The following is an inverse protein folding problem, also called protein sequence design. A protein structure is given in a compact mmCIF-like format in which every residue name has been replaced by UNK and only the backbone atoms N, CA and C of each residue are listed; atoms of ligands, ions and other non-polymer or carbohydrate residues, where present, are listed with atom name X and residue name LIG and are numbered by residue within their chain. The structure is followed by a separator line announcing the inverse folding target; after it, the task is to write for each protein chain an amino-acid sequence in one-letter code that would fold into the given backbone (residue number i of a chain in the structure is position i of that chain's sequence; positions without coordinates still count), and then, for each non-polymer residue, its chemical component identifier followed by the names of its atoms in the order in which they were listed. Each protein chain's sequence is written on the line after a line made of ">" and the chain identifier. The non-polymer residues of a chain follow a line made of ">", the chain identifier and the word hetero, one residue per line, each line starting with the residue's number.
data_IF_750184881022
#
_entry.id   IF_750184881022
#
_cell.length_a   1.000
_cell.length_b   1.000
_cell.length_c   1.000
_cell.angle_alpha   90.00
_cell.angle_beta   90.00
_cell.angle_gamma   90.00
#
_symmetry.space_group_name_H-M   'P 1'
#
loop_
_entity.id
_entity.type
_entity.pdbx_description
1 polymer ?
#
# COMPACT_ATOMS: atom_id res chain seq x y z
N UNK A 1 38.92 39.27 -26.66
CA UNK A 1 38.64 39.58 -25.08
C UNK A 1 37.05 39.65 -24.86
N UNK A 2 36.16 39.95 -25.95
CA UNK A 2 34.82 39.52 -25.81
C UNK A 2 34.15 38.77 -25.97
N UNK A 3 34.79 37.05 -26.67
CA UNK A 3 34.20 36.10 -26.43
C UNK A 3 34.59 35.43 -25.37
N UNK A 4 35.76 36.15 -24.48
CA UNK A 4 36.06 35.55 -23.18
C UNK A 4 35.11 36.08 -21.65
N UNK A 5 34.49 37.18 -22.22
CA UNK A 5 33.41 37.74 -21.17
C UNK A 5 32.07 37.24 -21.23
N UNK A 6 31.73 36.92 -22.61
CA UNK A 6 30.18 36.13 -22.97
C UNK A 6 30.88 34.56 -22.10
N UNK A 7 31.90 34.13 -22.55
CA UNK A 7 31.70 32.88 -21.58
C UNK A 7 31.74 32.78 -20.32
N UNK A 8 32.71 33.93 -19.65
CA UNK A 8 32.26 34.30 -17.99
C UNK A 8 30.89 34.68 -17.60
N UNK A 9 30.13 35.02 -18.77
CA UNK A 9 29.10 36.01 -18.19
C UNK A 9 27.93 34.53 -18.25
N UNK A 10 27.88 33.54 -19.33
CA UNK A 10 27.33 32.58 -18.98
C UNK A 10 27.62 31.57 -18.42
N UNK A 11 28.68 31.50 -17.94
CA UNK A 11 29.45 30.51 -16.50
C UNK A 11 28.63 30.89 -15.30
N UNK A 12 28.52 32.57 -15.14
CA UNK A 12 28.06 33.17 -14.15
C UNK A 12 26.41 33.26 -14.23
N UNK A 13 25.41 33.18 -14.82
CA UNK A 13 24.52 32.90 -15.36
C UNK A 13 23.95 31.68 -15.57
N UNK A 14 24.93 30.51 -15.82
CA UNK A 14 24.69 28.60 -15.72
C UNK A 14 24.93 28.34 -14.35
N UNK A 15 25.37 29.63 -13.34
CA UNK A 15 26.17 28.80 -12.02
C UNK A 15 24.98 28.87 -11.07
N UNK A 16 23.74 29.19 -10.96
CA UNK A 16 23.19 28.99 -9.48
C UNK A 16 21.74 28.48 -9.96
N UNK A 17 21.80 26.90 -10.47
CA UNK A 17 20.58 26.38 -10.63
C UNK A 17 20.71 25.41 -9.34
N UNK A 18 19.78 26.92 -8.21
CA UNK A 18 19.79 26.03 -6.48
C UNK A 18 18.76 25.19 -6.89
N UNK A 19 19.43 24.03 -6.57
CA UNK A 19 18.38 22.38 -6.63
C UNK A 19 17.08 23.05 -5.87
N UNK A 20 16.44 23.50 -5.89
CA UNK A 20 15.41 23.58 -5.10
C UNK A 20 14.99 21.85 -4.91
N UNK A 21 14.80 21.46 -3.43
CA UNK A 21 14.18 20.21 -3.84
C UNK A 21 12.85 20.46 -3.41
N UNK A 22 12.22 20.22 -4.40
CA UNK A 22 10.60 20.24 -4.61
C UNK A 22 10.34 19.31 -4.00
N UNK A 23 9.43 19.29 -2.55
CA UNK A 23 8.71 18.70 -1.86
C UNK A 23 7.94 17.66 -2.73
N UNK A 24 7.95 16.17 -2.49
CA UNK A 24 7.16 15.37 -3.38
C UNK A 24 6.34 14.61 -2.31
N UNK A 25 5.15 14.75 -2.73
CA UNK A 25 3.80 14.38 -2.12
C UNK A 25 3.47 12.83 -2.02
N UNK A 26 3.91 12.33 -1.22
CA UNK A 26 3.87 10.93 -0.92
C UNK A 26 2.74 9.95 -0.91
N UNK A 27 1.50 10.61 -0.01
CA UNK A 27 0.48 10.14 0.40
C UNK A 27 -1.03 11.44 0.03
N UNK A 28 -1.76 12.09 -0.93
CA UNK A 28 -2.79 12.78 -0.61
C UNK A 28 -4.01 11.89 -0.96
N UNK A 29 -5.34 12.61 -0.20
CA UNK A 29 -6.79 11.69 -0.44
C UNK A 29 -7.81 13.05 -0.55
N UNK A 30 -7.05 14.82 -0.58
CA UNK A 30 -8.00 15.54 -0.99
C UNK A 30 -9.00 15.93 -1.70
N UNK A 31 -8.81 15.23 -2.83
CA UNK A 31 -9.70 15.15 -4.09
C UNK A 31 -10.88 14.22 -4.03
N UNK A 32 -10.44 13.43 -3.14
CA UNK A 32 -11.54 11.65 -2.76
C UNK A 32 -12.69 11.94 -2.08
N UNK A 33 -14.09 11.87 -3.18
CA UNK A 33 -15.13 12.21 -2.12
C UNK A 33 -15.30 10.86 -1.26
N UNK A 34 -14.55 9.47 -1.16
CA UNK A 34 -14.53 8.47 -0.39
C UNK A 34 -13.53 8.07 -0.16
N UNK A 35 -13.01 7.73 1.19
CA UNK A 35 -11.98 6.98 2.07
C UNK A 35 -11.62 5.76 1.06
N UNK A 36 -10.16 6.05 0.96
CA UNK A 36 -9.36 4.63 0.45
C UNK A 36 -9.73 3.18 0.79
N UNK A 37 -9.65 2.37 -0.52
CA UNK A 37 -10.17 1.17 -0.51
C UNK A 37 -8.67 0.46 -1.01
N UNK A 38 -8.09 -0.24 -0.34
CA UNK A 38 -6.59 -0.84 -0.98
C UNK A 38 -6.64 -2.47 -0.36
N UNK A 39 -6.51 -3.08 -1.70
CA UNK A 39 -6.57 -4.46 -1.64
C UNK A 39 -4.89 -4.95 -2.00
N UNK A 40 -4.06 -5.01 -0.79
CA UNK A 40 -2.83 -5.49 -0.75
C UNK A 40 -3.00 -7.27 -0.54
N UNK A 41 -3.89 -7.73 -1.19
CA UNK A 41 -3.59 -9.56 -1.08
C UNK A 41 -2.41 -10.26 -1.84
N UNK A 42 -1.63 -11.08 -1.33
CA UNK A 42 -0.37 -11.14 -2.13
C UNK A 42 0.70 -10.44 -2.39
N UNK A 43 0.71 -9.27 -1.82
CA UNK A 43 1.35 -8.33 -1.67
C UNK A 43 2.87 -8.51 -1.30
N UNK A 44 4.20 -8.23 -2.14
CA UNK A 44 5.45 -8.60 -1.35
C UNK A 44 5.77 -7.36 -0.43
N UNK A 45 6.67 -7.31 0.49
CA UNK A 45 7.27 -6.51 1.42
C UNK A 45 6.82 -4.67 1.13
N UNK A 46 8.33 -4.99 -0.13
CA UNK A 46 7.69 -3.54 -0.64
C UNK A 46 5.99 -2.91 -1.06
N UNK A 47 5.32 -4.07 -1.78
CA UNK A 47 4.41 -3.02 -2.21
C UNK A 47 3.11 -3.13 -0.81
N UNK A 48 3.76 -3.74 0.00
CA UNK A 48 3.04 -3.74 1.13
C UNK A 48 3.25 -2.23 2.04
N UNK A 49 4.52 -2.18 2.22
CA UNK A 49 5.37 -1.30 3.03
C UNK A 49 5.75 0.29 2.84
N UNK A 50 6.03 0.06 1.24
CA UNK A 50 6.70 0.86 0.38
C UNK A 50 8.51 0.04 -0.02
N UNK A 51 8.84 0.54 -1.00
CA UNK A 51 10.37 0.95 -1.22
C UNK A 51 10.92 2.08 -1.57
N UNK A 52 11.71 1.85 -2.09
CA UNK A 52 12.85 2.97 -2.72
C UNK A 52 13.34 2.59 -3.83
N UNK A 53 12.86 2.74 -4.94
CA UNK A 53 13.13 2.41 -6.42
C UNK A 53 15.08 2.18 -6.55
N UNK A 54 15.10 1.04 -7.09
CA UNK A 54 16.75 1.16 -7.46
C UNK A 54 16.93 2.39 -8.94
N UNK A 55 17.65 3.19 -9.01
CA UNK A 55 18.46 4.34 -9.64
C UNK A 55 18.93 2.94 -11.22
N UNK A 56 18.19 3.18 -12.23
CA UNK A 56 18.93 2.53 -13.36
C UNK A 56 19.83 3.25 -13.90
N UNK A 57 20.37 4.34 -13.72
CA UNK A 57 21.34 5.46 -14.16
C UNK A 57 22.50 5.14 -12.85
N UNK A 58 22.92 4.49 -12.03
CA UNK A 58 24.31 4.52 -11.07
C UNK A 58 25.63 4.41 -11.60
N UNK A 59 25.50 4.20 -13.17
CA UNK A 59 26.76 3.86 -13.72
C UNK A 59 27.19 5.24 -14.39
N UNK A 60 26.58 6.56 -14.51
CA UNK A 60 26.82 7.66 -15.24
C UNK A 60 26.61 9.18 -14.50
N UNK A 61 26.80 8.82 -13.16
CA UNK A 61 26.92 10.04 -12.96
C UNK A 61 25.68 11.51 -12.38
N UNK A 62 24.48 10.75 -12.90
CA UNK A 62 23.28 11.67 -12.50
C UNK A 62 22.37 11.01 -11.73
N UNK A 63 22.96 10.28 -10.61
CA UNK A 63 22.04 10.01 -9.36
C UNK A 63 20.75 10.95 -8.82
N UNK A 64 19.42 9.94 -9.54
CA UNK A 64 18.03 10.72 -9.29
C UNK A 64 17.87 10.80 -7.64
N UNK A 65 18.24 11.95 -7.18
CA UNK A 65 18.13 11.78 -5.55
C UNK A 65 16.85 10.87 -4.65
N UNK A 66 17.99 10.30 -3.81
CA UNK A 66 17.04 9.08 -3.20
C UNK A 66 14.87 9.75 -2.54
N UNK A 67 14.67 11.14 -2.41
CA UNK A 67 13.07 11.24 -2.03
C UNK A 67 12.63 11.22 -3.28
N UNK A 68 13.38 11.33 -4.70
CA UNK A 68 12.53 11.45 -5.86
C UNK A 68 12.60 9.55 -6.28
N UNK A 69 13.18 8.77 -5.34
CA UNK A 69 12.64 7.15 -5.70
C UNK A 69 11.93 6.64 -4.73
N UNK A 70 11.56 7.33 -3.60
CA UNK A 70 10.68 6.34 -2.81
C UNK A 70 9.57 6.59 -2.94
N UNK A 71 8.82 4.95 -2.48
CA UNK A 71 7.51 4.20 -3.25
C UNK A 71 6.29 3.89 -2.45
N UNK A 72 5.28 4.60 -2.28
CA UNK A 72 4.49 4.50 -0.87
C UNK A 72 3.84 2.64 -0.94
N UNK A 73 3.78 2.39 -0.11
CA UNK A 73 3.45 0.76 -0.24
C UNK A 73 1.43 1.03 0.25
N UNK A 74 1.07 -0.23 -0.04
CA UNK A 74 -0.70 -0.10 0.25
C UNK A 74 -0.79 0.15 1.70
N UNK A 75 -0.09 0.03 2.70
CA UNK A 75 -0.28 0.69 4.02
C UNK A 75 -0.64 2.22 4.06
N UNK A 76 -0.29 3.14 3.73
CA UNK A 76 0.25 4.42 3.46
C UNK A 76 -0.62 4.83 2.13
N UNK A 77 -1.21 4.44 1.25
CA UNK A 77 -1.99 4.24 0.72
C UNK A 77 -3.51 4.43 0.94
N UNK A 78 -3.44 3.40 2.10
CA UNK A 78 -4.81 2.88 2.72
C UNK A 78 -4.97 3.82 4.04
N UNK A 79 -4.42 4.46 3.93
CA UNK A 79 -4.30 5.73 5.26
C UNK A 79 -5.82 6.65 4.71
N UNK A 80 -6.60 6.49 6.60
CA UNK A 80 -7.50 6.87 6.74
C UNK A 80 -9.11 6.13 5.71
N UNK A 81 -8.30 4.89 5.56
CA UNK A 81 -9.43 4.25 4.48
C UNK A 81 -9.39 2.53 5.10
N UNK A 82 -9.11 1.43 4.64
CA UNK A 82 -9.29 0.95 4.51
C UNK A 82 -8.42 -0.02 3.53
N UNK A 83 -7.46 -1.16 4.64
CA UNK A 83 -6.35 -2.13 3.87
C UNK A 83 -7.13 -3.38 4.31
N UNK A 84 -7.52 -4.41 3.05
CA UNK A 84 -7.89 -5.21 2.80
C UNK A 84 -6.62 -6.37 2.05
N UNK A 85 -6.41 -7.34 2.63
CA UNK A 85 -5.73 -8.91 3.16
C UNK A 85 -6.38 -9.79 3.41
N UNK A 86 -6.65 -10.68 1.68
CA UNK A 86 -7.17 -12.24 1.56
C UNK A 86 -5.67 -12.88 1.56
N UNK A 87 -6.14 -13.99 2.45
CA UNK A 87 -4.81 -14.67 3.14
C UNK A 87 -3.18 -14.19 3.88
N UNK A 88 -3.90 -13.24 4.96
CA UNK A 88 -2.65 -13.19 5.93
C UNK A 88 -1.82 -13.55 6.18
N UNK A 89 -2.07 -15.22 6.05
CA UNK A 89 -0.97 -15.60 6.68
C UNK A 89 -0.04 -16.09 5.47
N UNK A 90 -0.36 -15.71 4.43
CA UNK A 90 1.11 -15.59 3.27
C UNK A 90 1.82 -14.87 3.52
N UNK A 91 1.22 -13.86 3.79
CA UNK A 91 2.46 -12.80 4.62
C UNK A 91 3.64 -13.17 4.94
N UNK A 92 4.95 -13.03 5.07
CA UNK A 92 6.25 -13.05 5.39
C UNK A 92 6.17 -12.52 6.82
N UNK A 93 6.90 -13.57 8.14
CA UNK A 93 6.53 -12.66 9.05
C UNK A 93 6.97 -11.39 9.76
N UNK A 94 8.53 -11.26 8.80
CA UNK A 94 8.55 -9.56 8.78
C UNK A 94 7.37 -8.68 8.64
N UNK A 95 6.45 -9.06 7.41
CA UNK A 95 5.62 -8.23 6.93
C UNK A 95 4.65 -8.14 7.86
N UNK A 96 4.30 -9.19 8.43
CA UNK A 96 3.43 -9.14 9.69
C UNK A 96 3.85 -8.43 10.78
N UNK A 97 5.47 -8.44 10.94
CA UNK A 97 5.39 -7.99 12.29
C UNK A 97 5.63 -6.39 11.84
N UNK A 98 6.10 -5.86 11.06
CA UNK A 98 5.82 -4.46 10.06
C UNK A 98 4.64 -3.90 10.05
N UNK A 99 3.80 -4.58 9.53
CA UNK A 99 2.22 -4.54 9.55
C UNK A 99 1.65 -3.82 11.06
N UNK A 100 1.93 -5.09 12.46
CA UNK A 100 2.08 -5.08 13.67
C UNK A 100 2.28 -3.48 13.87
N UNK A 101 3.31 -2.52 13.53
CA UNK A 101 4.41 -1.79 14.05
C UNK A 101 3.56 -0.56 13.38
N UNK A 102 2.88 -0.31 12.09
CA UNK A 102 2.08 0.32 11.68
C UNK A 102 0.73 0.77 11.96
N UNK A 103 -0.22 -0.60 12.11
CA UNK A 103 -1.03 -0.19 13.01
C UNK A 103 -1.37 -0.12 14.50
N UNK A 104 -0.03 -0.12 15.29
CA UNK A 104 0.43 0.84 16.67
C UNK A 104 0.41 1.82 16.38
N UNK A 105 1.49 2.73 15.94
CA UNK A 105 1.65 3.96 15.35
C UNK A 105 0.98 4.13 15.03
N UNK A 106 0.10 3.89 13.99
CA UNK A 106 -0.36 4.98 12.70
C UNK A 106 0.94 5.71 11.72
N UNK A 107 1.79 5.17 12.00
CA UNK A 107 2.83 6.38 10.88
C UNK A 107 3.86 4.61 10.63
N UNK A 108 4.29 4.90 9.46
CA UNK A 108 5.60 3.57 8.90
C UNK A 108 6.93 4.23 7.85
N UNK A 109 7.90 4.32 8.71
CA UNK A 109 8.92 4.69 7.97
C UNK A 109 9.42 3.51 6.40
N UNK A 110 9.35 4.45 5.37
CA UNK A 110 9.64 3.67 4.03
C UNK A 110 11.12 3.41 4.23
N UNK A 111 11.49 2.00 3.89
CA UNK A 111 12.75 1.58 3.90
C UNK A 111 13.42 1.06 2.54
N UNK A 112 14.32 0.86 1.78
CA UNK A 112 15.28 0.42 0.43
C UNK A 112 15.00 -1.69 0.94
N UNK A 113 13.99 -2.05 0.35
CA UNK A 113 13.97 -3.43 0.54
C UNK A 113 15.07 -4.26 -0.15
N UNK A 114 15.77 -3.22 -0.75
CA UNK A 114 16.96 -4.17 -1.69
C UNK A 114 18.17 -4.72 -0.97
N UNK A 115 18.57 -5.86 -0.84
CA UNK A 115 19.39 -6.20 -0.54
C UNK A 115 20.98 -6.21 -1.34
N UNK A 116 20.63 -5.36 -2.59
CA UNK A 116 22.28 -5.15 -3.23
C UNK A 116 22.64 -4.21 -3.08
N UNK A 117 22.06 -2.98 -2.21
CA UNK A 117 22.79 -1.59 -2.13
C UNK A 117 23.84 -1.33 -0.67
N UNK A 118 25.09 -1.99 -1.17
CA UNK A 118 26.04 -1.87 -0.05
C UNK A 118 26.12 -0.15 -0.18
N UNK A 119 25.36 0.07 -0.23
CA UNK A 119 25.83 1.79 0.27
C UNK A 119 24.33 2.26 1.45
N UNK A 120 23.97 3.46 2.05
CA UNK A 120 23.45 3.42 2.99
C UNK A 120 22.33 3.52 2.96
N UNK A 121 21.90 2.59 4.39
CA UNK A 121 20.32 2.66 4.04
C UNK A 121 19.52 3.63 3.53
N UNK A 122 18.55 4.21 2.56
CA UNK A 122 17.82 4.89 2.72
C UNK A 122 16.37 4.83 3.65
N UNK A 123 16.11 5.61 4.03
CA UNK A 123 14.89 5.84 5.27
C UNK A 123 14.54 6.63 5.11
N UNK A 124 12.91 6.65 5.11
CA UNK A 124 12.34 7.97 5.20
C UNK A 124 11.93 8.31 6.48
N UNK A 125 11.18 9.67 6.67
CA UNK A 125 10.84 10.07 8.18
C UNK A 125 9.44 8.84 8.25
N UNK A 126 9.01 8.87 9.19
CA UNK A 126 7.36 8.17 9.52
C UNK A 126 6.44 8.61 8.94
N UNK A 127 5.69 8.21 7.78
CA UNK A 127 4.64 8.78 6.50
C UNK A 127 3.56 8.17 7.84
N UNK A 128 2.29 8.78 7.61
CA UNK A 128 1.05 8.38 8.45
C UNK A 128 0.73 6.95 7.74
N UNK A 129 -0.04 5.96 8.24
CA UNK A 129 -0.79 5.00 7.77
C UNK A 129 -1.94 4.65 8.64
N UNK A 130 -2.73 5.68 9.10
CA UNK A 130 -3.53 5.30 9.69
C UNK A 130 -5.01 4.60 8.75
N UNK A 131 -5.10 3.32 9.14
CA UNK A 131 -5.96 2.59 8.44
C UNK A 131 -6.76 1.42 9.29
N UNK A 132 -8.12 1.19 8.49
CA UNK A 132 -8.70 -0.04 9.15
C UNK A 132 -8.40 -1.27 8.51
N UNK A 133 -7.64 -2.11 9.15
CA UNK A 133 -7.36 -3.51 8.58
C UNK A 133 -8.49 -4.47 8.38
N UNK A 134 -8.92 -4.79 7.57
CA UNK A 134 -9.57 -5.77 7.00
C UNK A 134 -8.95 -7.49 6.53
N UNK A 135 -8.93 -8.37 7.02
CA UNK A 135 -8.19 -9.17 6.68
C UNK A 135 -8.77 -11.07 6.46
N UNK A 136 -8.49 -11.50 5.48
CA UNK A 136 -9.60 -13.00 5.17
C UNK A 136 -8.45 -13.69 5.41
N UNK A 137 -8.87 -15.35 5.33
CA UNK A 137 -7.95 -16.58 5.68
C UNK A 137 -8.84 -17.64 6.34
N UNK A 138 -8.35 -19.14 5.83
CA UNK A 138 -8.71 -20.28 6.25
C UNK A 138 -8.81 -20.49 7.45
N UNK A 139 -9.37 -21.30 8.39
CA UNK A 139 -8.98 -21.55 10.16
C UNK A 139 -7.94 -22.09 10.05
N UNK A 140 -7.32 -22.81 9.57
CA UNK A 140 -5.52 -23.69 9.67
C UNK A 140 -4.59 -22.67 9.05
N UNK A 141 -5.24 -21.76 8.55
CA UNK A 141 -4.34 -20.44 8.08
C UNK A 141 -3.92 -19.31 9.38
N UNK A 142 -4.74 -19.03 10.39
CA UNK A 142 -4.87 -18.70 11.42
C UNK A 142 -3.19 -18.78 12.87
N UNK A 143 -3.22 -20.07 11.76
CA UNK A 143 -2.18 -20.90 13.38
C UNK A 143 -0.61 -20.20 12.37
N UNK A 144 -0.71 -20.12 11.05
CA UNK A 144 0.84 -19.21 10.59
C UNK A 144 0.74 -17.97 11.05
N UNK A 145 -0.08 -17.38 11.27
CA UNK A 145 0.00 -15.63 11.94
C UNK A 145 0.69 -15.41 12.75
N UNK A 146 1.93 -14.76 12.34
CA UNK A 146 2.16 -13.95 13.76
C UNK A 146 1.46 -13.80 15.35
N UNK A 147 2.01 -14.28 16.02
CA UNK A 147 0.99 -14.69 17.88
C UNK A 147 0.52 -13.35 17.90
N UNK A 148 1.67 -12.14 18.08
CA UNK A 148 1.66 -10.65 18.47
C UNK A 148 0.55 -10.11 17.29
N UNK A 149 0.37 -10.20 16.03
CA UNK A 149 -0.39 -9.68 15.14
C UNK A 149 -1.77 -10.19 15.20
N UNK A 150 -2.01 -11.38 15.69
CA UNK A 150 -3.34 -12.42 16.18
C UNK A 150 -4.10 -11.78 17.55
N UNK A 151 -3.00 -11.35 18.38
CA UNK A 151 -3.31 -10.80 19.46
C UNK A 151 -4.12 -9.55 19.17
N UNK A 152 -3.43 -8.91 18.41
CA UNK A 152 -3.71 -7.15 18.29
C UNK A 152 -5.22 -6.93 17.64
N UNK A 153 -5.30 -7.89 16.42
CA UNK A 153 -6.69 -8.07 16.12
C UNK A 153 -7.46 -8.33 16.86
N UNK A 154 -7.65 -9.29 17.57
CA UNK A 154 -7.91 -10.28 18.77
C UNK A 154 -8.85 -9.17 19.89
N UNK A 155 -7.56 -8.00 20.07
CA UNK A 155 -7.73 -7.35 21.34
C UNK A 155 -8.47 -6.27 20.78
N UNK A 156 -8.66 -5.54 19.63
CA UNK A 156 -9.35 -4.27 18.88
C UNK A 156 -10.06 -4.20 18.02
N UNK A 157 -10.00 -5.90 17.64
CA UNK A 157 -10.49 -5.81 16.37
C UNK A 157 -12.13 -6.96 16.63
N UNK A 158 -12.41 -7.77 15.62
CA UNK A 158 -13.45 -8.75 15.60
C UNK A 158 -12.98 -10.03 14.85
N UNK A 159 -13.11 -10.83 15.40
CA UNK A 159 -13.04 -12.05 14.86
C UNK A 159 -14.37 -12.70 14.36
N UNK A 160 -14.70 -12.80 12.96
CA UNK A 160 -15.97 -13.03 12.14
C UNK A 160 -15.61 -14.58 11.43
N UNK A 161 -16.57 -16.16 12.15
CA UNK A 161 -16.11 -17.23 11.57
C UNK A 161 -17.58 -17.54 11.04
N UNK A 162 -16.74 -17.55 9.35
CA UNK A 162 -17.78 -17.70 8.37
C UNK A 162 -18.35 -18.83 8.67
N UNK A 163 -19.26 -19.71 8.61
CA UNK A 163 -20.12 -21.18 8.28
C UNK A 163 -19.96 -21.26 7.08
N UNK A 164 -19.38 -22.53 6.81
CA UNK A 164 -19.16 -23.17 5.45
C UNK A 164 -20.60 -23.72 4.81
N UNK A 165 -22.30 -23.18 5.07
CA UNK A 165 -23.00 -23.73 4.89
C UNK A 165 -24.03 -22.74 4.61
N UNK A 166 -25.22 -22.31 3.85
CA UNK A 166 -25.85 -21.42 4.39
C UNK A 166 -27.57 -22.17 4.42
N UNK A 167 -27.88 -22.07 5.16
CA UNK A 167 -29.51 -22.54 5.62
C UNK A 167 -30.54 -22.33 4.47
N UNK A 168 -31.21 -23.50 3.89
CA UNK A 168 -32.10 -22.99 3.10
C UNK A 168 -33.33 -22.41 3.76
N UNK A 169 -33.44 -21.21 4.49
CA UNK A 169 -34.67 -20.37 4.31
C UNK A 169 -35.17 -19.34 3.60
N UNK A 170 -36.13 -19.11 3.69
CA UNK A 170 -36.45 -17.55 2.70
C UNK A 170 -35.98 -16.73 2.76
N UNK A 171 -35.21 -16.56 3.96
CA UNK A 171 -34.87 -14.79 4.07
C UNK A 171 -33.05 -14.92 3.41
N UNK A 172 -32.64 -16.61 3.51
CA UNK A 172 -31.27 -16.67 2.91
C UNK A 172 -31.46 -16.61 1.31
N UNK A 173 -32.85 -17.10 1.23
CA UNK A 173 -33.00 -17.01 -0.31
C UNK A 173 -33.20 -16.05 -1.30
N UNK A 174 -33.97 -14.98 -0.44
CA UNK A 174 -34.02 -13.24 -0.49
C UNK A 174 -32.54 -12.80 -1.04
N UNK A 175 -31.36 -13.23 0.41
CA UNK A 175 -30.54 -12.97 0.09
C UNK A 175 -29.38 -12.93 -1.34
N UNK A 176 -29.37 -14.14 -1.50
CA UNK A 176 -28.79 -14.92 -2.56
C UNK A 176 -29.24 -14.15 -4.09
N UNK A 177 -30.84 -14.08 -4.43
CA UNK A 177 -31.09 -13.93 -5.17
C UNK A 177 -30.55 -11.88 -5.35
N UNK A 178 -30.78 -11.16 -4.18
CA UNK A 178 -30.04 -9.74 -3.90
C UNK A 178 -28.59 -9.60 -4.31
N UNK A 179 -27.89 -10.98 -4.12
CA UNK A 179 -26.39 -11.54 -4.72
C UNK A 179 -26.34 -10.87 -5.61
N UNK A 180 -27.08 -12.12 -6.79
CA UNK A 180 -27.03 -12.41 -8.08
C UNK A 180 -27.40 -11.09 -8.36
N UNK A 181 -28.40 -10.82 -8.24
CA UNK A 181 -29.15 -9.06 -9.33
C UNK A 181 -27.62 -8.09 -8.85
N UNK A 182 -27.43 -7.90 -7.58
CA UNK A 182 -26.03 -7.06 -7.84
C UNK A 182 -24.61 -7.78 -8.33
N UNK A 183 -24.40 -8.71 -9.04
CA UNK A 183 -23.15 -9.00 -9.66
C UNK A 183 -23.82 -9.03 -11.31
N UNK A 184 -25.20 -9.73 -11.50
CA UNK A 184 -25.62 -8.56 -12.97
C UNK A 184 -25.46 -7.47 -13.12
N UNK A 185 -26.00 -6.63 -12.05
CA UNK A 185 -25.53 -4.86 -12.27
C UNK A 185 -24.72 -4.33 -12.70
N UNK A 186 -23.47 -4.87 -11.76
CA UNK A 186 -22.02 -5.61 -11.92
C UNK A 186 -21.59 -5.64 -13.23
N UNK A 187 -21.70 -6.66 -13.94
CA UNK A 187 -20.99 -7.15 -14.92
C UNK A 187 -21.51 -6.31 -16.38
N UNK A 188 -23.13 -6.18 -16.73
CA UNK A 188 -23.92 -5.27 -17.10
C UNK A 188 -23.81 -6.02 -18.55
N UNK A 189 -23.84 -7.12 -19.02
CA UNK A 189 -23.33 -7.97 -20.11
C UNK A 189 -24.98 -8.93 -19.87
N UNK A 190 -25.00 -9.45 -18.97
CA UNK A 190 -25.72 -10.67 -18.70
C UNK A 190 -27.16 -10.22 -18.09
N UNK A 191 -28.24 -10.70 -18.79
CA UNK A 191 -29.43 -10.40 -18.68
C UNK A 191 -30.01 -10.82 -17.36
N UNK A 192 -31.15 -10.05 -16.56
CA UNK A 192 -31.50 -10.99 -15.20
C UNK A 192 -32.46 -11.69 -15.72
N UNK A 193 -31.62 -12.55 -14.79
CA UNK A 193 -33.10 -14.38 -14.49
C UNK A 193 -34.34 -13.73 -14.71
N UNK A 194 -34.96 -14.07 -14.97
CA UNK A 194 -36.47 -14.47 -15.20
C UNK A 194 -36.80 -15.69 -13.92
N UNK A 195 -38.47 -15.28 -13.56
CA UNK A 195 -38.85 -15.89 -12.25
C UNK A 195 -39.12 -17.41 -13.31
N UNK A 196 -38.68 -18.36 -13.22
CA UNK A 196 -39.32 -19.72 -13.43
C UNK A 196 -39.80 -20.78 -12.42
#
# INVERSE_FOLDING_TARGET
>A
LFILVIMMAMRYIGGNKENYLVPKLLVGHDDKEMPPFVDATGAHAGALLGDVKHDPFQSGGLETPAHERLEVGAIHKASRGVLFIDEINLLRTESQQSLLTALQEGKFSITGQSERSSGAMVKSEPVPCEFILVCAGNLDAIQGMHPALRSRIRGYGYEVYMQSTMPDTDENRTKLVRFVAQEIAKDKKIPHFDKA
#
